data_IF_811492290964
#
_entry.id   IF_811492290964
#
_cell.length_a   1.000
_cell.length_b   1.000
_cell.length_c   1.000
_cell.angle_alpha   90.00
_cell.angle_beta   90.00
_cell.angle_gamma   90.00
#
_symmetry.space_group_name_H-M   'P 1'
#
loop_
_entity.id
_entity.type
_entity.pdbx_description
1 polymer ?
#
# COMPACT_ATOMS: atom_id res chain seq x y z
N UNK A 1 -7.55 2.00 16.28
CA UNK A 1 -6.66 0.86 15.65
C UNK A 1 -5.05 1.04 15.58
N UNK A 2 -4.55 0.50 16.79
CA UNK A 2 -3.16 0.71 16.79
C UNK A 2 -2.35 -0.12 15.76
N UNK A 3 -1.06 0.45 15.53
CA UNK A 3 0.18 -0.74 14.61
C UNK A 3 -0.21 -2.07 15.26
N UNK A 4 -0.40 -2.16 16.90
CA UNK A 4 -0.19 -3.09 17.82
C UNK A 4 -0.66 -4.50 17.38
N UNK A 5 -2.19 -4.38 16.40
CA UNK A 5 -2.86 -5.21 16.23
C UNK A 5 -2.81 -5.89 15.18
N UNK A 6 -1.99 -5.50 14.49
CA UNK A 6 -1.44 -6.54 12.96
C UNK A 6 -1.17 -7.81 13.89
N UNK A 7 -2.24 -8.76 12.89
CA UNK A 7 -1.91 -10.40 13.28
C UNK A 7 -0.86 -10.51 11.86
N UNK A 8 0.56 -11.74 12.30
CA UNK A 8 1.00 -11.99 11.14
C UNK A 8 0.53 -12.21 9.78
N UNK A 9 -0.59 -12.80 9.73
CA UNK A 9 -1.57 -12.36 8.61
C UNK A 9 -1.84 -10.82 7.70
N UNK A 10 -2.03 -10.22 8.61
CA UNK A 10 -1.75 -8.91 7.84
C UNK A 10 -0.15 -8.06 7.74
N UNK A 11 0.45 -8.61 8.51
CA UNK A 11 2.14 -8.27 8.17
C UNK A 11 2.33 -8.76 6.60
N UNK A 12 1.95 -10.28 6.52
CA UNK A 12 1.82 -11.04 5.16
C UNK A 12 1.43 -10.15 4.02
N UNK A 13 0.40 -9.46 4.39
CA UNK A 13 -0.59 -9.39 3.58
C UNK A 13 -0.27 -7.60 2.78
N UNK A 14 0.43 -7.11 3.92
CA UNK A 14 1.02 -6.00 3.77
C UNK A 14 2.18 -5.74 2.91
N UNK A 15 2.93 -7.08 3.07
CA UNK A 15 3.78 -7.09 2.46
C UNK A 15 3.95 -7.23 0.79
N UNK A 16 2.98 -8.37 0.85
CA UNK A 16 2.20 -8.82 -0.62
C UNK A 16 2.01 -7.02 -1.51
N UNK A 17 1.25 -6.40 -0.70
CA UNK A 17 0.65 -4.86 -1.39
C UNK A 17 2.28 -4.26 -1.37
N UNK A 18 3.01 -4.30 -0.49
CA UNK A 18 4.21 -3.70 -0.86
C UNK A 18 5.22 -4.30 -2.12
N UNK A 19 5.37 -5.29 -1.94
CA UNK A 19 6.13 -6.50 -3.15
C UNK A 19 5.24 -5.69 -4.81
N UNK A 20 4.39 -5.84 -4.48
CA UNK A 20 3.25 -5.48 -5.77
C UNK A 20 3.04 -4.05 -6.01
N UNK A 21 3.51 -3.16 -5.37
CA UNK A 21 3.50 -1.72 -5.17
C UNK A 21 5.00 -1.22 -5.73
N UNK A 22 5.84 -2.27 -5.63
CA UNK A 22 6.63 -1.71 -6.52
C UNK A 22 7.00 -2.49 -7.90
N UNK A 23 6.44 -3.40 -7.81
CA UNK A 23 6.70 -3.47 -9.43
C UNK A 23 5.32 -3.30 -10.49
N UNK A 24 4.11 -2.41 -9.71
CA UNK A 24 3.22 -1.91 -10.58
C UNK A 24 3.74 -0.13 -10.68
N UNK A 25 4.93 0.09 -10.37
CA UNK A 25 5.12 1.53 -10.26
C UNK A 25 4.24 2.25 -9.18
N UNK A 26 3.36 2.21 -8.53
CA UNK A 26 2.33 2.47 -7.42
C UNK A 26 1.27 2.40 -8.03
N UNK A 27 0.82 1.60 -8.91
CA UNK A 27 -0.64 1.98 -9.93
C UNK A 27 -1.64 1.07 -8.93
N UNK A 28 -2.70 2.00 -8.55
CA UNK A 28 -3.66 1.36 -7.68
C UNK A 28 -4.45 0.01 -8.14
N UNK A 29 -4.85 0.62 -9.56
CA UNK A 29 -5.86 -0.30 -10.46
C UNK A 29 -4.75 -1.79 -11.12
N UNK A 30 -4.05 -1.42 -10.86
CA UNK A 30 -3.00 -2.94 -11.03
C UNK A 30 -3.02 -3.92 -9.70
N UNK A 31 -2.69 -2.95 -8.71
CA UNK A 31 -2.92 -3.78 -7.18
C UNK A 31 -4.34 -4.11 -7.07
N UNK A 32 -5.41 -3.92 -7.69
CA UNK A 32 -6.93 -4.68 -7.58
C UNK A 32 -7.18 -5.44 -8.60
N UNK A 33 -6.53 -6.13 -9.72
CA UNK A 33 -6.23 -7.25 -10.63
C UNK A 33 -6.04 -8.33 -9.53
N UNK A 34 -4.90 -8.26 -8.59
CA UNK A 34 -4.26 -9.14 -7.64
C UNK A 34 -4.93 -9.08 -6.48
N UNK A 35 -4.88 -8.21 -5.49
CA UNK A 35 -5.75 -7.94 -3.97
C UNK A 35 -7.22 -7.92 -3.90
N UNK A 36 -7.67 -8.74 -2.94
CA UNK A 36 -8.88 -8.25 -3.06
C UNK A 36 -9.63 -7.03 -2.25
N UNK A 37 -10.30 -5.84 -3.04
CA UNK A 37 -10.88 -4.46 -3.15
C UNK A 37 -10.79 -4.38 -0.83
N UNK A 38 -11.07 -5.46 -0.38
CA UNK A 38 -11.29 -4.83 0.80
C UNK A 38 -9.90 -4.97 1.92
N UNK A 39 -9.22 -5.72 1.43
CA UNK A 39 -7.50 -5.80 1.65
C UNK A 39 -7.38 -5.02 0.86
N UNK A 40 -7.63 -4.09 -0.03
CA UNK A 40 -6.44 -3.22 -0.03
C UNK A 40 -7.24 -1.92 0.30
N UNK A 41 -8.43 -1.35 0.42
CA UNK A 41 -8.72 -0.02 1.24
C UNK A 41 -8.63 -0.35 2.42
N UNK A 42 -8.33 -1.29 3.34
CA UNK A 42 -7.77 -1.62 4.45
C UNK A 42 -6.37 -1.30 4.76
N UNK A 43 -5.36 -1.80 3.91
CA UNK A 43 -4.25 -1.74 3.95
C UNK A 43 -3.91 -0.07 3.43
N UNK A 44 -4.43 0.54 2.64
CA UNK A 44 -4.51 1.90 2.06
C UNK A 44 -4.94 2.57 3.16
N UNK A 45 -5.59 2.74 3.95
CA UNK A 45 -6.53 3.24 5.23
C UNK A 45 -5.25 3.50 6.38
N UNK A 46 -5.01 2.09 6.39
CA UNK A 46 -3.44 2.00 7.39
C UNK A 46 -2.20 2.44 7.04
N UNK A 47 -2.12 2.32 5.69
CA UNK A 47 -1.04 2.98 5.41
C UNK A 47 -0.45 4.39 5.51
N UNK A 48 -1.79 5.12 5.03
CA UNK A 48 -2.56 6.70 5.43
C UNK A 48 -2.38 6.92 6.57
N UNK A 49 -2.95 6.49 7.47
CA UNK A 49 -3.46 6.91 8.88
C UNK A 49 -1.61 6.88 9.66
N UNK A 50 -1.05 5.47 9.41
CA UNK A 50 0.32 5.49 9.92
C UNK A 50 1.52 6.66 9.33
N UNK A 51 1.54 7.17 8.25
CA UNK A 51 2.14 8.06 7.18
C UNK A 51 3.26 6.62 6.00
N UNK A 52 2.72 5.67 6.04
CA UNK A 52 3.19 4.84 5.64
C UNK A 52 3.07 4.92 4.05
N UNK A 53 2.15 5.55 3.48
CA UNK A 53 2.20 5.39 2.39
C UNK A 53 1.28 6.92 1.82
N UNK A 54 1.62 7.21 0.28
CA UNK A 54 1.31 8.90 0.00
C UNK A 54 0.71 8.31 -1.04
N UNK A 55 -0.37 9.42 -1.94
CA UNK A 55 -1.02 9.44 -2.70
C UNK A 55 -0.08 10.53 -3.75
N UNK A 56 0.16 9.85 -4.68
CA UNK A 56 0.70 10.98 -6.04
C UNK A 56 -0.44 11.42 -6.49
N UNK A 57 -0.51 12.46 -7.00
CA UNK A 57 -1.05 12.99 -8.26
C UNK A 57 -0.85 11.99 -9.76
N UNK A 58 -1.66 11.34 -10.36
CA UNK A 58 -1.21 10.75 -11.94
C UNK A 58 -1.04 11.84 -12.81
N UNK A 59 0.32 11.26 -13.57
CA UNK A 59 0.72 12.26 -14.61
C UNK A 59 -0.29 11.82 -15.89
N UNK A 60 -1.62 11.10 -15.74
CA UNK A 60 -2.42 10.67 -16.42
C UNK A 60 -3.62 11.34 -16.20
N UNK A 61 -4.12 12.53 -16.86
CA UNK A 61 -5.53 13.23 -16.68
C UNK A 61 -6.55 12.90 -16.40
N UNK A 62 -6.46 11.13 -15.72
CA UNK A 62 -7.72 10.85 -15.17
C UNK A 62 -7.67 10.64 -13.67
N UNK A 63 -8.77 11.28 -13.24
CA UNK A 63 -8.48 11.15 -11.45
C UNK A 63 -8.85 9.89 -11.30
N UNK A 64 -9.14 8.93 -12.00
CA UNK A 64 -9.51 7.48 -11.68
C UNK A 64 -8.34 6.43 -11.56
N UNK A 65 -6.82 6.95 -11.92
CA UNK A 65 -5.58 6.49 -12.31
C UNK A 65 -5.51 7.23 -10.46
N UNK A 66 -5.22 6.64 -9.41
CA UNK A 66 -4.47 6.77 -8.16
C UNK A 66 -3.04 6.34 -7.66
N UNK A 67 -1.81 6.59 -8.30
CA UNK A 67 -0.75 6.43 -7.44
C UNK A 67 -0.57 6.93 -6.18
N UNK A 68 0.19 5.44 -5.69
CA UNK A 68 0.19 5.08 -4.06
C UNK A 68 1.81 5.18 -4.07
N UNK A 69 2.13 6.07 -3.36
CA UNK A 69 4.31 5.59 -3.45
C UNK A 69 4.19 5.31 -1.58
N UNK A 70 5.15 4.22 -1.58
CA UNK A 70 5.51 4.20 0.08
C UNK A 70 6.80 4.93 0.38
N UNK A 71 6.19 6.25 1.64
CA UNK A 71 7.15 6.97 2.44
C UNK A 71 8.18 6.38 2.74
N UNK A 72 8.73 7.26 2.72
CA UNK A 72 10.59 6.53 4.06
C UNK A 72 10.49 5.84 4.94
N UNK A 73 9.42 5.64 5.81
CA UNK A 73 8.62 5.09 7.00
C UNK A 73 7.69 3.73 6.84
N UNK A 74 6.93 3.61 5.44
CA UNK A 74 6.53 2.87 4.89
C UNK A 74 7.84 1.76 4.17
N UNK A 75 9.14 2.35 3.72
CA UNK A 75 9.85 2.18 3.46
C UNK A 75 11.09 0.81 3.96
N UNK A 76 11.13 2.03 5.60
CA UNK A 76 11.59 1.08 6.04
C UNK A 76 10.90 -0.24 7.02
N UNK A 77 9.59 -0.10 7.15
CA UNK A 77 9.19 -1.15 7.28
C UNK A 77 8.94 -2.51 6.77
N UNK A 78 8.61 -1.97 5.28
CA UNK A 78 8.46 -2.97 4.28
C UNK A 78 10.06 -3.67 4.16
N UNK A 79 11.43 -3.09 4.70
CA UNK A 79 12.95 -3.36 4.94
C UNK A 79 12.58 -4.64 6.20
N UNK A 80 11.94 -4.16 7.21
CA UNK A 80 12.39 -4.94 8.60
C UNK A 80 11.35 -5.78 9.01
N UNK A 81 10.36 -6.35 7.40
CA UNK A 81 9.19 -7.19 7.35
C UNK A 81 9.91 -8.36 6.82
N UNK A 82 10.96 -8.63 5.80
CA UNK A 82 12.43 -9.06 5.42
C UNK A 82 13.14 -9.65 6.43
#
# INVERSE_FOLDING_TARGET
>A
MHLDKMTVSGLIRFRQFCELLEESNGELNELRGTLSKNDLDCIIKVGKKHNLIRYMPSQMYDARYRRVKLTAKGKKLFKLVI
#
